data_IF_079700587739
#
_entry.id   IF_079700587739
#
_cell.length_a   1.000
_cell.length_b   1.000
_cell.length_c   1.000
_cell.angle_alpha   90.00
_cell.angle_beta   90.00
_cell.angle_gamma   90.00
#
_symmetry.space_group_name_H-M   'P 1'
#
loop_
_entity.id
_entity.type
_entity.pdbx_description
1 polymer ?
#
# COMPACT_ATOMS: atom_id res chain seq x y z
N UNK A 1 -13.57 -6.00 5.32
CA UNK A 1 -14.12 -6.19 7.23
C UNK A 1 -13.14 -5.85 8.06
N UNK A 2 -14.04 -4.95 8.95
CA UNK A 2 -12.97 -3.16 9.68
C UNK A 2 -13.34 -4.59 10.98
N UNK A 3 -12.05 -4.27 11.95
CA UNK A 3 -11.89 -4.96 13.52
C UNK A 3 -10.88 -3.48 13.91
N UNK A 4 -10.80 -3.67 15.53
CA UNK A 4 -9.95 -2.55 16.02
C UNK A 4 -8.99 -3.48 16.85
N UNK A 5 -8.02 -3.23 17.02
CA UNK A 5 -6.75 -3.36 17.70
C UNK A 5 -6.21 -2.26 18.50
N UNK A 6 -5.34 -2.99 19.36
CA UNK A 6 -4.18 -2.13 20.44
C UNK A 6 -2.95 -1.77 19.50
N UNK A 7 -1.92 -1.13 19.33
CA UNK A 7 -1.33 0.31 18.83
C UNK A 7 -0.31 -0.62 20.17
N UNK A 8 0.71 -1.93 19.61
CA UNK A 8 1.98 -1.85 19.96
C UNK A 8 3.41 -1.55 19.28
N UNK A 9 3.94 -0.87 19.96
CA UNK A 9 5.27 -0.51 19.48
C UNK A 9 6.34 -1.47 19.02
N UNK A 10 7.09 -1.88 18.58
CA UNK A 10 8.16 -2.56 17.88
C UNK A 10 9.27 -2.27 18.17
N UNK A 11 9.45 -0.83 17.57
CA UNK A 11 10.80 -0.61 17.35
C UNK A 11 11.87 -0.69 15.94
N UNK A 12 11.20 -1.80 15.51
CA UNK A 12 11.54 -2.43 14.25
C UNK A 12 11.43 -1.53 12.90
N UNK A 13 12.71 -1.56 11.82
CA UNK A 13 12.41 -0.72 11.14
C UNK A 13 12.58 -1.03 9.81
N UNK A 14 12.19 -0.82 8.57
CA UNK A 14 11.89 -1.67 7.09
C UNK A 14 12.38 -0.42 5.90
N UNK A 15 13.25 0.24 6.37
CA UNK A 15 14.29 1.05 5.56
C UNK A 15 12.79 1.86 4.42
N UNK A 16 11.85 2.52 5.43
CA UNK A 16 10.52 2.97 4.69
C UNK A 16 9.27 2.33 3.87
N UNK A 17 8.82 1.64 4.12
CA UNK A 17 8.36 0.52 4.11
C UNK A 17 7.23 0.74 5.45
N UNK A 18 5.56 0.83 5.11
CA UNK A 18 4.97 0.93 6.32
C UNK A 18 4.20 -0.58 6.32
N UNK A 19 4.89 -1.60 7.25
CA UNK A 19 4.45 -2.49 7.97
C UNK A 19 3.90 -2.37 9.17
N UNK A 20 3.02 -3.55 9.17
CA UNK A 20 1.67 -4.24 10.11
C UNK A 20 2.55 -5.36 10.77
N UNK A 21 2.52 -5.99 12.22
CA UNK A 21 2.26 -7.08 12.97
C UNK A 21 1.40 -7.70 13.40
N UNK A 22 0.39 -8.49 12.80
CA UNK A 22 -1.20 -9.07 13.47
C UNK A 22 -0.77 -10.37 13.63
N UNK A 23 -1.36 -11.13 14.75
CA UNK A 23 -1.43 -12.24 15.18
C UNK A 23 -2.14 -13.13 14.54
N UNK A 24 -1.97 -14.62 13.82
CA UNK A 24 -2.32 -15.37 13.27
C UNK A 24 -3.87 -15.48 13.21
N UNK A 25 -4.00 -15.66 14.27
CA UNK A 25 -6.22 -15.86 14.28
C UNK A 25 -6.46 -14.30 13.80
N UNK A 26 -6.18 -13.42 14.28
CA UNK A 26 -6.62 -11.77 13.87
C UNK A 26 -6.52 -12.06 12.53
N UNK A 27 -5.42 -12.83 11.47
CA UNK A 27 -5.75 -12.72 10.21
C UNK A 27 -6.73 -13.62 9.60
N UNK A 28 -6.51 -14.81 10.06
CA UNK A 28 -7.19 -16.15 9.87
C UNK A 28 -8.47 -15.02 9.83
N UNK A 29 -8.92 -14.63 10.85
CA UNK A 29 -10.50 -14.04 11.77
C UNK A 29 -11.16 -13.01 10.59
N UNK A 30 -10.06 -12.22 9.54
CA UNK A 30 -10.60 -11.67 8.89
C UNK A 30 -9.59 -11.93 7.70
N UNK A 31 -9.62 -12.86 7.14
CA UNK A 31 -9.40 -13.01 5.67
C UNK A 31 -8.07 -12.55 5.33
N UNK A 32 -7.07 -12.44 6.15
CA UNK A 32 -5.75 -11.96 5.85
C UNK A 32 -4.74 -12.61 5.75
N UNK A 33 -3.80 -12.24 4.29
CA UNK A 33 -2.63 -13.04 4.65
C UNK A 33 -0.61 -12.10 4.50
N UNK A 34 -0.30 -13.21 4.94
CA UNK A 34 1.29 -12.04 4.82
C UNK A 34 1.65 -11.31 3.61
N UNK A 35 1.62 -10.14 3.46
CA UNK A 35 1.40 -9.23 1.91
C UNK A 35 0.21 -8.77 1.75
N UNK A 36 -0.64 -8.92 2.16
CA UNK A 36 -2.39 -8.51 2.29
C UNK A 36 -1.90 -6.88 2.64
N UNK A 37 -2.53 -6.00 1.66
CA UNK A 37 -2.79 -4.28 2.20
C UNK A 37 -3.92 -4.29 3.55
N UNK A 38 -3.57 -3.27 3.89
CA UNK A 38 -4.76 -3.09 5.02
C UNK A 38 -4.64 -1.32 4.82
N UNK A 39 -5.67 -0.70 5.07
CA UNK A 39 -6.02 0.79 5.29
C UNK A 39 -5.88 0.62 6.85
N UNK A 40 -5.12 1.37 7.66
CA UNK A 40 -5.09 1.89 9.20
C UNK A 40 -5.89 3.36 9.10
N UNK A 41 -6.79 3.60 9.97
CA UNK A 41 -7.01 4.99 10.78
C UNK A 41 -7.10 5.02 12.32
N UNK A 42 -7.11 5.96 12.43
CA UNK A 42 -6.90 6.46 13.77
C UNK A 42 -7.68 7.54 13.91
N UNK A 43 -8.65 7.71 15.09
CA UNK A 43 -9.78 8.66 15.42
C UNK A 43 -8.87 10.49 15.55
N UNK A 44 -9.12 11.12 13.97
CA UNK A 44 -8.87 12.22 13.78
C UNK A 44 -7.15 12.36 13.18
N UNK A 45 -6.97 11.12 12.89
CA UNK A 45 -5.76 10.73 11.90
C UNK A 45 -5.58 10.97 10.26
N UNK A 46 -5.42 11.32 9.52
CA UNK A 46 -4.93 10.60 7.84
C UNK A 46 -5.01 9.09 8.19
N UNK A 47 -5.91 8.47 7.21
CA UNK A 47 -5.39 7.03 6.98
C UNK A 47 -4.23 6.62 6.20
N UNK A 48 -3.47 5.87 6.66
CA UNK A 48 -2.69 5.02 5.76
C UNK A 48 -2.56 3.56 5.23
N UNK A 49 -1.57 2.99 4.05
CA UNK A 49 -2.14 2.05 4.16
C UNK A 49 -0.44 1.53 4.46
N UNK A 50 -0.87 0.13 4.65
CA UNK A 50 0.63 -0.89 5.02
C UNK A 50 -0.09 -2.18 5.00
N UNK A 51 1.44 -3.05 4.58
CA UNK A 51 1.29 -4.24 4.91
C UNK A 51 1.52 -5.36 6.08
N UNK A 52 0.27 -6.08 5.62
CA UNK A 52 0.72 -7.47 7.00
C UNK A 52 1.49 -8.24 7.19
N UNK A 53 2.32 -8.57 7.56
CA UNK A 53 2.80 -9.80 8.08
C UNK A 53 2.01 -10.78 9.68
N UNK A 54 2.72 -12.15 9.75
CA UNK A 54 2.05 -12.65 10.85
C UNK A 54 2.76 -13.04 11.84
N UNK A 55 2.96 -12.50 13.11
CA UNK A 55 3.03 -13.20 14.14
C UNK A 55 2.67 -14.52 14.52
N UNK A 56 3.64 -15.52 14.61
CA UNK A 56 4.00 -16.73 15.00
C UNK A 56 3.38 -17.05 15.95
N UNK A 57 3.57 -16.78 17.42
CA UNK A 57 3.76 -16.93 18.46
C UNK A 57 3.00 -15.41 19.48
N UNK A 58 2.62 -15.96 20.30
CA UNK A 58 1.76 -14.42 21.52
C UNK A 58 2.99 -14.12 22.07
N UNK A 59 4.23 -14.31 22.00
CA UNK A 59 5.15 -13.92 22.37
C UNK A 59 5.37 -12.36 22.30
N UNK A 60 5.17 -11.81 21.28
CA UNK A 60 5.59 -10.23 20.40
C UNK A 60 4.05 -9.49 20.09
N UNK A 61 3.27 -10.27 20.32
CA UNK A 61 1.42 -9.50 20.37
C UNK A 61 0.64 -10.38 21.18
N UNK A 62 -0.08 -9.77 21.54
CA UNK A 62 -1.26 -10.41 22.58
C UNK A 62 -2.47 -10.14 21.19
N UNK A 63 -3.56 -11.52 21.35
CA UNK A 63 -4.48 -10.86 20.16
C UNK A 63 -5.65 -9.71 19.82
N UNK A 64 -5.55 -8.74 21.23
CA UNK A 64 -6.41 -8.03 20.57
C UNK A 64 -5.19 -6.15 20.77
N UNK A 65 -3.68 -7.20 19.57
CA UNK A 65 -2.78 -6.25 19.64
C UNK A 65 -2.28 -5.93 17.94
N UNK A 66 -2.37 -4.56 17.55
CA UNK A 66 -1.51 -4.66 16.53
C UNK A 66 0.06 -4.26 16.84
N UNK A 67 0.90 -4.78 15.89
CA UNK A 67 2.40 -4.77 16.23
C UNK A 67 2.39 -3.46 15.28
N UNK A 68 2.97 -2.07 15.59
CA UNK A 68 3.33 -1.15 14.44
C UNK A 68 4.82 -1.12 14.13
N UNK A 69 5.45 -0.94 12.83
CA UNK A 69 7.36 -0.67 12.97
C UNK A 69 7.21 0.80 12.90
N UNK A 70 8.46 1.08 12.96
CA UNK A 70 8.75 2.40 13.15
C UNK A 70 8.51 3.69 12.20
N UNK A 71 8.41 3.32 11.24
CA UNK A 71 7.57 3.51 9.60
C UNK A 71 6.21 3.90 9.86
N UNK A 72 5.35 2.68 10.59
CA UNK A 72 4.05 2.54 10.31
C UNK A 72 3.57 3.55 11.44
N UNK A 73 4.26 3.37 13.02
CA UNK A 73 3.67 4.52 14.22
C UNK A 73 4.37 5.58 13.81
N UNK A 74 5.22 6.31 12.91
CA UNK A 74 5.75 7.59 12.79
C UNK A 74 4.61 7.97 11.72
N UNK A 75 3.71 7.49 11.11
CA UNK A 75 2.81 8.04 9.95
C UNK A 75 1.77 8.05 10.53
N UNK A 76 1.04 7.57 11.93
CA UNK A 76 -0.14 7.30 12.28
C UNK A 76 -0.07 8.49 13.78
N UNK A 77 1.43 8.80 13.85
CA UNK A 77 1.70 9.30 14.84
C UNK A 77 0.82 8.33 16.25
N UNK A 78 1.03 7.26 15.94
CA UNK A 78 1.06 6.25 17.20
C UNK A 78 1.43 6.21 18.00
N UNK A 79 0.93 5.90 19.45
CA UNK A 79 1.19 5.42 20.59
C UNK A 79 0.36 4.21 21.39
N UNK A 80 1.39 3.63 22.28
CA UNK A 80 1.55 2.36 22.41
C UNK A 80 -0.12 2.21 23.29
N UNK A 81 -0.68 1.20 23.23
CA UNK A 81 -1.98 1.27 23.49
C UNK A 81 -3.47 1.76 22.90
N UNK A 82 -3.22 2.49 21.78
CA UNK A 82 -3.93 3.45 20.80
C UNK A 82 -4.35 2.20 20.61
N UNK A 83 -6.28 3.10 20.28
CA UNK A 83 -6.76 2.20 19.00
C UNK A 83 -6.33 2.25 17.54
N UNK A 84 -6.12 1.14 16.99
CA UNK A 84 -5.97 1.59 15.17
C UNK A 84 -7.07 0.59 14.99
N UNK A 85 -7.91 1.25 14.01
CA UNK A 85 -9.05 0.64 13.09
C UNK A 85 -8.07 0.24 11.98
N UNK A 86 -8.50 -1.37 11.53
CA UNK A 86 -7.77 -1.75 10.49
C UNK A 86 -8.94 -2.40 9.42
N UNK A 87 -8.82 -2.23 8.12
CA UNK A 87 -9.52 -2.14 7.05
C UNK A 87 -8.91 -3.39 6.22
N UNK A 88 -9.43 -4.12 5.35
CA UNK A 88 -8.74 -4.94 4.22
C UNK A 88 -9.01 -3.89 2.82
N UNK A 89 -7.51 -3.54 2.75
CA UNK A 89 -7.68 -2.25 1.54
C UNK A 89 -8.06 -3.05 0.26
N UNK A 90 -8.69 -2.60 -0.81
CA UNK A 90 -8.88 -3.43 -1.86
C UNK A 90 -7.45 -3.13 -2.48
N UNK A 91 -7.56 -4.33 -3.33
CA UNK A 91 -6.23 -4.62 -4.49
C UNK A 91 -6.49 -3.29 -5.37
N UNK A 92 -5.30 -2.50 -6.02
CA UNK A 92 -5.78 -1.20 -6.58
C UNK A 92 -5.62 -1.79 -7.59
N UNK A 93 -6.62 -0.78 -8.46
CA UNK A 93 -7.30 -0.40 -10.01
C UNK A 93 -6.41 -0.82 -11.05
N UNK A 94 -5.52 -0.22 -10.43
CA UNK A 94 -4.02 -0.16 -11.75
C UNK A 94 -3.53 -1.68 -11.71
N UNK A 95 -3.77 -2.84 -11.43
CA UNK A 95 -3.24 -4.14 -11.29
C UNK A 95 -4.01 -4.36 -13.29
N UNK A 96 -5.19 -3.97 -12.73
CA UNK A 96 -6.27 -4.23 -14.30
C UNK A 96 -5.52 -3.21 -15.31
N UNK A 97 -5.16 -2.31 -15.12
CA UNK A 97 -4.42 -1.79 -16.41
C UNK A 97 -2.80 -1.54 -16.28
N UNK A 98 -2.31 -2.22 -15.48
CA UNK A 98 -1.02 -3.18 -15.99
C UNK A 98 -1.03 -4.08 -16.72
N UNK A 99 -2.27 -5.46 -16.04
CA UNK A 99 -2.35 -6.19 -17.14
C UNK A 99 -3.18 -5.96 -18.66
N UNK A 100 -3.66 -4.85 -18.75
CA UNK A 100 -4.48 -4.57 -19.80
C UNK A 100 -2.90 -3.95 -20.89
N UNK A 101 -1.98 -3.21 -20.25
CA UNK A 101 -0.56 -2.91 -20.75
C UNK A 101 -0.05 -4.00 -21.39
N UNK A 102 0.47 -5.05 -20.39
CA UNK A 102 1.07 -6.63 -20.70
C UNK A 102 0.01 -7.36 -21.53
N UNK A 103 -0.67 -6.85 -21.86
CA UNK A 103 -1.89 -7.63 -23.37
C UNK A 103 -1.28 -6.65 -24.59
N UNK A 104 -0.63 -6.03 -24.42
CA UNK A 104 -0.09 -5.28 -25.95
C UNK A 104 -1.19 -3.79 -25.80
N UNK A 105 -2.24 -3.56 -25.13
CA UNK A 105 -3.18 -2.62 -25.37
C UNK A 105 -2.57 -1.12 -25.13
N UNK A 106 -3.10 -0.07 -25.20
CA UNK A 106 -2.91 1.35 -24.88
C UNK A 106 -3.26 1.99 -24.00
N UNK A 107 -3.02 2.65 -23.13
CA UNK A 107 -3.42 3.14 -21.78
C UNK A 107 -3.90 4.64 -22.17
N UNK A 108 -4.71 5.10 -21.94
CA UNK A 108 -5.38 6.47 -22.14
C UNK A 108 -4.52 7.70 -20.87
N UNK A 109 -4.38 8.37 -20.79
CA UNK A 109 -4.21 9.57 -20.11
C UNK A 109 -4.53 9.46 -18.26
N UNK A 110 -5.79 8.92 -18.50
CA UNK A 110 -6.55 9.22 -17.27
C UNK A 110 -6.07 7.48 -16.26
N UNK A 111 -5.81 6.67 -17.46
CA UNK A 111 -5.32 5.39 -16.74
C UNK A 111 -3.81 5.27 -16.30
N UNK A 112 -2.92 6.28 -17.46
CA UNK A 112 -1.59 6.48 -16.86
C UNK A 112 -1.47 7.37 -15.61
N UNK A 113 -2.44 8.59 -15.58
CA UNK A 113 -2.73 9.32 -14.37
C UNK A 113 -2.92 8.26 -13.13
N UNK A 114 -4.32 7.32 -13.34
CA UNK A 114 -4.11 6.02 -11.96
C UNK A 114 -3.34 5.03 -11.43
N UNK A 115 -2.38 4.97 -12.42
CA UNK A 115 -0.84 4.37 -12.26
C UNK A 115 0.08 5.31 -11.73
N UNK A 116 0.40 6.54 -12.01
CA UNK A 116 1.28 7.37 -11.50
C UNK A 116 0.92 8.04 -10.14
N UNK A 117 -0.50 8.46 -10.10
CA UNK A 117 -1.01 8.68 -8.73
C UNK A 117 -0.68 7.75 -7.60
N UNK A 118 -1.00 6.27 -7.90
CA UNK A 118 -1.04 5.39 -7.61
C UNK A 118 0.73 4.65 -6.39
N UNK A 119 1.73 4.97 -7.55
CA UNK A 119 2.77 4.73 -7.13
C UNK A 119 3.30 5.79 -6.32
N UNK A 120 2.92 7.41 -6.53
CA UNK A 120 3.38 8.26 -5.92
C UNK A 120 2.73 8.16 -4.33
N UNK A 121 1.60 7.74 -4.20
CA UNK A 121 0.85 7.06 -2.67
C UNK A 121 0.96 6.10 -2.69
N UNK A 122 2.21 5.47 -2.77
CA UNK A 122 2.88 3.90 -2.30
C UNK A 122 2.08 3.10 -2.03
N UNK A 123 0.81 3.56 -3.22
CA UNK A 123 0.12 2.25 -4.00
C UNK A 123 0.33 0.64 -4.08
N UNK A 124 0.91 0.69 -5.18
CA UNK A 124 1.74 -0.08 -6.11
C UNK A 124 3.09 -0.58 -5.11
N UNK A 125 3.12 -1.86 -5.03
CA UNK A 125 3.96 -3.02 -4.23
C UNK A 125 5.05 -2.90 -5.29
N UNK A 126 6.29 -3.06 -4.52
CA UNK A 126 7.66 -3.54 -5.79
C UNK A 126 7.03 -4.22 -6.91
N UNK A 127 6.61 -5.12 -6.67
CA UNK A 127 6.06 -6.46 -7.68
C UNK A 127 5.29 -5.92 -8.66
N UNK A 128 4.72 -4.99 -8.07
CA UNK A 128 3.56 -4.22 -9.35
C UNK A 128 4.03 -3.31 -10.17
N UNK A 129 5.02 -2.63 -9.41
CA UNK A 129 5.79 -1.21 -10.30
C UNK A 129 6.75 -2.17 -11.02
N UNK A 130 7.51 -3.46 -10.78
CA UNK A 130 8.20 -4.16 -11.66
C UNK A 130 7.38 -4.65 -12.82
N UNK A 131 6.25 -4.87 -12.84
CA UNK A 131 5.36 -5.65 -13.70
C UNK A 131 4.97 -4.24 -14.46
N UNK A 132 4.79 -3.06 -13.93
CA UNK A 132 4.61 -1.78 -14.77
C UNK A 132 5.42 -1.90 -15.79
N UNK A 133 6.84 -1.59 -15.14
CA UNK A 133 7.71 -1.33 -16.22
C UNK A 133 8.18 -1.86 -17.00
N UNK A 134 7.84 -3.65 -16.42
CA UNK A 134 8.29 -4.77 -17.86
C UNK A 134 7.41 -4.90 -18.42
N UNK A 135 6.21 -4.39 -18.39
CA UNK A 135 4.67 -4.58 -19.21
C UNK A 135 5.24 -3.30 -20.53
N UNK A 136 6.31 -2.46 -19.97
CA UNK A 136 6.41 -1.21 -21.19
C UNK A 136 7.52 -1.48 -22.05
N UNK A 137 8.15 -2.57 -21.63
CA UNK A 137 9.66 -2.76 -22.05
C UNK A 137 9.05 -3.84 -23.26
N UNK A 138 8.20 -5.12 -22.74
CA UNK A 138 7.41 -5.65 -22.92
C UNK A 138 6.97 -5.26 -24.77
N UNK A 139 6.17 -4.28 -24.27
CA UNK A 139 5.06 -3.51 -25.39
C UNK A 139 5.24 -1.99 -25.03
N UNK A 140 6.27 -1.62 -25.17
CA UNK A 140 6.59 -0.25 -25.94
C UNK A 140 5.25 0.90 -25.44
N UNK A 141 5.53 1.94 -25.48
CA UNK A 141 4.89 3.38 -24.99
C UNK A 141 4.97 3.66 -26.60
N UNK A 142 3.85 3.68 -27.22
CA UNK A 142 3.53 5.42 -28.09
C UNK A 142 3.85 6.57 -28.23
N UNK A 143 3.75 7.36 -29.36
CA UNK A 143 4.58 8.27 -29.33
C UNK A 143 3.29 9.04 -27.69
N UNK A 144 1.71 8.91 -28.33
CA UNK A 144 0.90 9.85 -27.35
C UNK A 144 1.00 8.48 -26.07
N UNK A 145 1.14 7.40 -25.73
CA UNK A 145 1.18 6.72 -24.44
C UNK A 145 2.41 8.02 -23.66
N UNK A 146 3.45 7.65 -24.12
CA UNK A 146 4.41 8.70 -23.75
C UNK A 146 4.07 10.05 -23.24
N UNK A 147 3.47 10.85 -23.92
CA UNK A 147 3.12 12.38 -23.71
C UNK A 147 1.96 12.26 -22.14
N UNK A 148 1.03 10.95 -22.68
CA UNK A 148 0.24 10.74 -21.58
C UNK A 148 1.22 10.74 -20.16
N UNK A 149 2.13 9.78 -19.77
CA UNK A 149 2.77 9.25 -18.83
C UNK A 149 3.33 10.59 -18.42
N UNK A 150 3.95 11.15 -18.99
CA UNK A 150 4.75 11.96 -18.93
C UNK A 150 4.03 13.31 -18.65
N UNK A 151 2.90 13.70 -18.70
CA UNK A 151 2.05 15.11 -18.65
C UNK A 151 1.24 14.25 -16.76
N UNK A 152 0.93 12.89 -16.48
CA UNK A 152 0.43 11.80 -15.36
C UNK A 152 1.51 12.08 -14.37
N UNK A 153 2.97 12.17 -14.81
CA UNK A 153 4.13 12.34 -13.61
C UNK A 153 4.13 13.95 -13.01
N UNK A 154 3.84 15.10 -14.27
CA UNK A 154 4.11 16.34 -13.83
C UNK A 154 2.56 16.76 -12.84
N UNK A 155 1.42 16.12 -13.21
CA UNK A 155 0.16 16.75 -12.71
C UNK A 155 0.47 15.77 -11.13
N UNK A 156 1.08 15.20 -10.59
CA UNK A 156 1.12 14.09 -9.19
C UNK A 156 1.96 14.58 -8.73
N UNK A 157 3.23 15.53 -9.07
CA UNK A 157 4.16 15.89 -8.63
C UNK A 157 4.45 17.72 -8.23
N UNK A 158 5.43 17.97 -7.40
CA UNK A 158 4.86 19.49 -7.26
C UNK A 158 5.63 20.57 -8.28
N UNK A 159 4.75 21.58 -8.24
CA UNK A 159 5.23 22.62 -9.84
C UNK A 159 6.05 23.54 -9.01
N UNK A 160 7.06 24.08 -9.34
CA UNK A 160 7.72 25.22 -8.90
C UNK A 160 6.91 26.46 -9.62
N UNK A 161 6.03 27.23 -9.01
CA UNK A 161 5.38 28.29 -9.70
C UNK A 161 6.42 29.67 -9.31
#
# INVERSE_FOLDING_TARGET
>A
MQFRLKARLLGIATEGSLVVLLGKDAMRANDLRTGDRVLLSMQGGTPIIATTNAAHNGYILHDDEIGLFVETERALDARSGMIVEVLAAPRAECINLIKKKMEGKKLSYDEHHAIVKDIVSRELTDVELAYFVAACTMHPLAFDETVALTKAMIATGSTLH
#
